data_IF_686575176092
#
_entry.id   IF_686575176092
#
_cell.length_a   1.000
_cell.length_b   1.000
_cell.length_c   1.000
_cell.angle_alpha   90.00
_cell.angle_beta   90.00
_cell.angle_gamma   90.00
#
_symmetry.space_group_name_H-M   'P 1'
#
loop_
_entity.id
_entity.type
_entity.pdbx_description
1 polymer ?
#
# COMPACT_ATOMS: atom_id res chain seq x y z
N UNK A 1 -26.10 -47.89 -1.51
CA UNK A 1 -26.02 -47.21 -0.33
C UNK A 1 -24.98 -45.62 -0.15
N UNK A 2 -23.29 -46.13 -0.89
CA UNK A 2 -22.18 -45.06 -1.14
C UNK A 2 -22.64 -43.95 -1.85
N UNK A 3 -23.37 -44.40 -2.89
CA UNK A 3 -23.33 -43.13 -3.90
C UNK A 3 -24.99 -42.43 -3.70
N UNK A 4 -25.93 -42.70 -2.75
CA UNK A 4 -26.50 -42.15 -1.92
C UNK A 4 -26.16 -40.93 -1.24
N UNK A 5 -25.03 -41.29 -0.71
CA UNK A 5 -24.59 -40.77 0.13
C UNK A 5 -24.01 -39.92 0.08
N UNK A 6 -22.78 -40.13 -1.11
CA UNK A 6 -21.86 -39.41 -1.84
C UNK A 6 -23.13 -38.08 -2.94
N UNK A 7 -24.21 -38.57 -3.37
CA UNK A 7 -24.67 -37.33 -4.10
C UNK A 7 -25.74 -36.43 -2.62
N UNK A 8 -25.91 -37.13 -1.11
CA UNK A 8 -26.27 -36.32 -0.35
C UNK A 8 -25.53 -35.26 0.12
N UNK A 9 -24.38 -35.70 0.37
CA UNK A 9 -22.79 -34.67 0.75
C UNK A 9 -22.52 -33.84 0.01
N UNK A 10 -22.85 -34.12 -1.88
CA UNK A 10 -22.67 -33.08 -2.83
C UNK A 10 -23.81 -32.14 -3.08
N UNK A 11 -25.14 -32.28 -2.89
CA UNK A 11 -26.21 -32.08 -2.76
C UNK A 11 -25.99 -30.64 -1.40
N UNK A 12 -25.83 -31.36 -0.25
CA UNK A 12 -25.67 -30.33 1.01
C UNK A 12 -24.02 -29.31 0.81
N UNK A 13 -23.46 -29.78 -0.04
CA UNK A 13 -22.19 -28.95 0.11
C UNK A 13 -22.38 -27.81 -0.91
N UNK A 14 -23.11 -27.81 -2.21
CA UNK A 14 -23.64 -27.14 -2.60
C UNK A 14 -24.83 -26.36 -2.60
N UNK A 15 -25.47 -26.15 -1.80
CA UNK A 15 -26.51 -25.48 -0.82
C UNK A 15 -26.13 -24.90 0.16
N UNK A 16 -25.11 -25.15 0.82
CA UNK A 16 -23.95 -24.57 1.93
C UNK A 16 -22.93 -23.41 1.24
N UNK A 17 -22.98 -23.49 -0.20
CA UNK A 17 -22.26 -22.82 -1.26
C UNK A 17 -22.83 -21.50 -1.46
N UNK A 18 -23.86 -21.81 -1.73
CA UNK A 18 -25.16 -20.90 -2.54
C UNK A 18 -25.40 -19.82 -1.02
N UNK A 19 -25.86 -20.33 0.11
CA UNK A 19 -25.70 -19.25 1.35
C UNK A 19 -24.82 -18.99 1.89
N UNK A 20 -23.76 -19.28 1.56
CA UNK A 20 -21.99 -18.99 1.81
C UNK A 20 -21.88 -17.47 1.11
N UNK A 21 -22.03 -17.65 -0.28
CA UNK A 21 -21.93 -16.52 -1.14
C UNK A 21 -22.69 -15.35 -0.86
N UNK A 22 -23.86 -15.19 -0.39
CA UNK A 22 -24.43 -13.73 0.06
C UNK A 22 -23.84 -13.17 1.59
N UNK A 23 -23.18 -14.01 2.26
CA UNK A 23 -22.13 -13.55 3.69
C UNK A 23 -20.90 -13.19 2.68
N UNK A 24 -20.50 -13.96 2.24
CA UNK A 24 -18.56 -13.66 1.08
C UNK A 24 -18.84 -12.22 0.50
N UNK A 25 -19.88 -12.02 -0.07
CA UNK A 25 -19.71 -11.05 -1.06
C UNK A 25 -19.94 -9.16 -0.25
N UNK A 26 -20.69 -9.33 0.84
CA UNK A 26 -20.78 -8.00 1.22
C UNK A 26 -19.38 -8.21 2.37
N UNK A 27 -18.65 -9.01 3.05
CA UNK A 27 -17.31 -9.59 3.41
C UNK A 27 -16.42 -8.50 2.03
N UNK A 28 -16.24 -9.12 1.06
CA UNK A 28 -15.43 -8.51 -0.18
C UNK A 28 -15.35 -7.37 -0.17
N UNK A 29 -16.85 -6.90 -0.24
CA UNK A 29 -16.83 -5.19 -0.64
C UNK A 29 -16.44 -4.38 0.57
N UNK A 30 -16.84 -4.52 1.09
CA UNK A 30 -16.41 -3.77 2.61
C UNK A 30 -14.83 -4.09 3.14
N UNK A 31 -14.41 -5.00 2.97
CA UNK A 31 -12.69 -4.63 3.01
C UNK A 31 -12.29 -3.92 1.63
N UNK A 32 -13.11 -3.73 0.18
CA UNK A 32 -12.15 -3.15 -0.83
C UNK A 32 -12.80 -1.71 -0.84
N UNK A 33 -13.40 -1.48 -0.01
CA UNK A 33 -13.45 -0.08 0.22
C UNK A 33 -13.11 0.74 1.39
N UNK A 34 -12.33 -0.25 2.25
CA UNK A 34 -11.76 0.27 3.29
C UNK A 34 -10.53 0.26 2.53
N UNK A 35 -9.88 -0.51 1.68
CA UNK A 35 -8.96 -0.73 1.16
C UNK A 35 -8.65 0.87 0.12
N UNK A 36 -9.53 0.69 -0.58
CA UNK A 36 -10.08 2.12 -1.81
C UNK A 36 -9.36 3.60 -0.75
N UNK A 37 -10.14 3.53 0.34
CA UNK A 37 -10.27 4.84 1.44
C UNK A 37 -8.95 4.83 2.11
N UNK A 38 -8.15 3.99 2.25
CA UNK A 38 -6.24 3.64 3.18
C UNK A 38 -5.87 4.34 1.60
N UNK A 39 -5.90 3.85 0.40
CA UNK A 39 -5.39 4.60 -0.48
C UNK A 39 -5.65 5.79 -0.97
N UNK A 40 -7.21 6.47 -0.66
CA UNK A 40 -7.52 7.64 -1.09
C UNK A 40 -6.46 8.50 0.27
N UNK A 41 -6.30 8.13 1.53
CA UNK A 41 -5.61 8.61 2.29
C UNK A 41 -4.58 8.83 2.58
N UNK A 42 -4.00 7.97 1.39
CA UNK A 42 -2.82 7.93 1.26
C UNK A 42 -2.30 9.44 0.46
N UNK A 43 -2.88 8.87 -0.61
CA UNK A 43 -2.79 10.52 -1.61
C UNK A 43 -2.70 11.80 -0.84
N UNK A 44 -3.71 12.05 -0.64
CA UNK A 44 -3.77 13.28 0.90
C UNK A 44 -2.81 13.78 1.87
N UNK A 45 -2.23 12.07 2.03
CA UNK A 45 -1.34 12.86 3.34
C UNK A 45 -0.05 12.54 2.41
N UNK A 46 0.17 12.34 1.34
CA UNK A 46 1.26 12.73 0.16
C UNK A 46 1.17 14.05 -0.23
N UNK A 47 0.02 14.82 -0.47
CA UNK A 47 -0.05 16.34 -1.10
C UNK A 47 -0.13 16.99 0.16
N UNK A 48 -0.20 16.65 1.96
CA UNK A 48 -0.11 17.84 2.33
C UNK A 48 1.11 17.84 3.35
N UNK A 49 1.96 16.96 2.73
CA UNK A 49 3.62 17.01 3.16
C UNK A 49 3.89 16.61 4.87
N UNK A 50 2.85 16.57 5.15
CA UNK A 50 2.78 16.49 6.87
C UNK A 50 3.66 14.68 7.11
N UNK A 51 4.55 15.57 8.08
CA UNK A 51 5.84 14.79 8.36
C UNK A 51 5.45 13.77 9.40
N UNK A 52 4.22 14.16 10.18
CA UNK A 52 3.53 12.87 11.23
C UNK A 52 2.68 11.74 10.56
N UNK A 53 1.98 12.37 10.02
CA UNK A 53 0.96 12.13 8.86
C UNK A 53 1.99 10.61 8.08
N UNK A 54 2.56 10.82 7.37
CA UNK A 54 3.48 10.15 6.43
C UNK A 54 4.11 8.87 7.05
N UNK A 55 4.54 9.49 8.73
CA UNK A 55 4.93 8.52 9.35
C UNK A 55 4.25 7.27 9.79
N UNK A 56 3.17 7.69 9.90
CA UNK A 56 2.15 6.51 10.78
C UNK A 56 1.69 5.78 9.34
N UNK A 57 1.34 6.52 8.54
CA UNK A 57 0.95 6.07 7.24
C UNK A 57 2.20 4.78 6.57
N UNK A 58 3.19 5.19 7.34
CA UNK A 58 4.26 4.51 6.19
C UNK A 58 4.17 2.81 7.01
N UNK A 59 3.91 2.75 8.64
CA UNK A 59 3.77 2.13 9.70
C UNK A 59 2.68 1.16 8.71
N UNK A 60 1.29 1.64 8.47
CA UNK A 60 0.28 0.67 8.21
C UNK A 60 0.53 0.31 6.96
N UNK A 61 0.83 0.59 5.73
CA UNK A 61 1.29 0.40 4.59
C UNK A 61 2.45 -0.84 4.84
N UNK A 62 3.16 -0.55 5.89
CA UNK A 62 3.76 -2.08 6.18
C UNK A 62 3.19 -3.33 6.82
N UNK A 63 2.33 -2.97 7.73
CA UNK A 63 1.13 -4.11 8.12
C UNK A 63 0.67 -4.64 7.23
N UNK A 64 -0.07 -3.67 6.56
CA UNK A 64 -0.91 -4.09 5.25
C UNK A 64 -0.48 -4.89 3.92
N UNK A 65 1.12 -4.54 3.67
CA UNK A 65 1.86 -5.39 2.78
C UNK A 65 2.09 -7.09 3.55
N UNK A 66 2.36 -7.05 4.74
CA UNK A 66 2.32 -8.14 5.07
C UNK A 66 1.52 -9.00 5.58
N UNK A 67 -0.19 -8.26 5.87
CA UNK A 67 -0.89 -9.24 6.00
C UNK A 67 -1.68 -9.68 4.72
N UNK A 68 -1.63 -8.56 3.64
CA UNK A 68 -1.27 -9.67 2.28
C UNK A 68 -0.57 -10.17 1.69
N UNK A 69 0.69 -10.70 1.94
CA UNK A 69 1.35 -11.60 1.89
C UNK A 69 1.32 -12.88 2.45
N UNK A 70 0.67 -12.49 3.60
CA UNK A 70 0.37 -14.05 4.54
C UNK A 70 -0.74 -14.39 3.78
N UNK A 71 -2.19 -13.98 3.23
CA UNK A 71 -3.26 -13.95 2.42
C UNK A 71 -3.35 -14.74 1.22
N UNK A 72 -1.71 -14.00 0.34
CA UNK A 72 -1.37 -14.55 -0.67
C UNK A 72 -0.71 -16.19 -0.23
N UNK A 73 -0.17 -16.37 0.55
CA UNK A 73 0.38 -17.85 0.93
C UNK A 73 -0.71 -18.77 1.23
N UNK A 74 -1.58 -18.32 2.37
CA UNK A 74 -2.63 -19.21 2.29
C UNK A 74 -3.48 -19.74 0.97
N UNK A 75 -3.74 -18.49 0.02
CA UNK A 75 -4.41 -18.61 -1.45
C UNK A 75 -4.01 -19.70 -2.10
N UNK A 76 -2.26 -19.61 -2.09
CA UNK A 76 -1.47 -20.76 -2.99
C UNK A 76 -1.26 -21.91 -2.16
N UNK A 77 -1.80 -22.44 -0.82
CA UNK A 77 -1.75 -23.52 0.18
C UNK A 77 -2.88 -24.01 -0.47
N UNK A 78 -3.55 -23.19 -0.34
CA UNK A 78 -5.74 -23.47 -0.60
C UNK A 78 -5.48 -24.22 -2.04
N UNK A 79 -4.86 -23.47 -3.33
CA UNK A 79 -5.06 -23.90 -4.52
C UNK A 79 -4.14 -25.11 -4.65
N UNK A 80 -3.15 -25.43 -4.07
CA UNK A 80 -2.32 -26.51 -4.20
C UNK A 80 -3.27 -27.86 -3.64
N UNK A 81 -3.66 -27.69 -2.58
CA UNK A 81 -4.59 -28.31 -1.98
C UNK A 81 -5.99 -28.79 -2.65
N UNK A 82 -6.52 -28.32 -3.87
CA UNK A 82 -7.45 -28.43 -4.53
C UNK A 82 -6.86 -29.60 -5.65
N UNK A 83 -5.56 -28.86 -6.12
CA UNK A 83 -5.30 -29.39 -6.94
C UNK A 83 -5.21 -31.17 -7.23
N UNK A 84 -4.84 -31.18 -5.92
CA UNK A 84 -4.34 -32.28 -5.26
C UNK A 84 -6.06 -33.47 -4.97
N UNK A 85 -6.62 -33.18 -4.53
CA UNK A 85 -8.02 -33.80 -4.43
C UNK A 85 -8.68 -33.73 -5.49
N UNK A 86 -8.52 -32.88 -6.74
CA UNK A 86 -9.48 -33.37 -8.22
C UNK A 86 -8.51 -32.94 -8.98
N UNK A 87 -7.97 -32.99 -10.39
CA UNK A 87 -7.43 -33.21 -11.46
C UNK A 87 -8.66 -32.94 -12.54
N UNK A 88 -9.94 -32.63 -12.29
CA UNK A 88 -10.96 -32.44 -13.15
C UNK A 88 -11.52 -30.72 -12.54
N UNK A 89 -10.94 -30.68 -11.34
CA UNK A 89 -11.19 -28.79 -10.93
C UNK A 89 -10.45 -28.17 -11.61
N UNK A 90 -8.87 -28.75 -11.73
CA UNK A 90 -8.12 -27.81 -12.29
C UNK A 90 -8.61 -27.00 -13.66
N UNK A 91 -8.91 -27.53 -14.56
CA UNK A 91 -9.27 -26.97 -15.33
C UNK A 91 -10.71 -25.79 -15.40
N UNK A 92 -11.00 -25.94 -14.99
CA UNK A 92 -12.25 -24.81 -14.02
C UNK A 92 -11.85 -23.70 -13.23
N UNK A 93 -10.80 -24.12 -12.36
CA UNK A 93 -9.99 -23.96 -10.91
C UNK A 93 -8.84 -22.34 -12.27
N UNK A 94 -8.27 -23.56 -13.13
CA UNK A 94 -7.41 -22.23 -13.85
C UNK A 94 -8.15 -21.17 -14.45
N UNK A 95 -8.81 -21.06 -15.11
CA UNK A 95 -9.67 -20.20 -15.74
C UNK A 95 -9.69 -18.70 -14.55
N UNK A 96 -9.88 -19.35 -13.27
CA UNK A 96 -10.14 -18.05 -12.40
C UNK A 96 -9.07 -17.40 -11.68
N UNK A 97 -8.03 -18.58 -11.08
CA UNK A 97 -6.87 -18.58 -10.69
C UNK A 97 -6.04 -17.68 -11.42
N UNK A 98 -5.25 -18.27 -12.24
CA UNK A 98 -4.70 -17.29 -13.17
C UNK A 98 -4.78 -15.88 -12.75
N UNK A 99 -6.01 -15.18 -13.23
CA UNK A 99 -6.36 -13.53 -13.54
C UNK A 99 -5.85 -13.29 -12.08
N UNK A 100 -6.54 -13.98 -10.57
CA UNK A 100 -6.48 -13.68 -10.06
C UNK A 100 -5.00 -13.71 -8.81
N UNK A 101 -4.13 -14.26 -9.35
CA UNK A 101 -3.10 -14.55 -9.19
C UNK A 101 -2.53 -13.35 -9.14
N UNK A 102 -2.13 -12.87 -10.88
CA UNK A 102 -2.08 -11.97 -11.45
C UNK A 102 -2.39 -10.50 -10.77
N UNK A 103 -3.43 -10.33 -10.17
CA UNK A 103 -3.90 -9.39 -9.59
C UNK A 103 -3.09 -9.16 -8.35
N UNK A 104 -3.12 -9.84 -7.42
CA UNK A 104 -2.69 -10.03 -6.30
C UNK A 104 -1.15 -9.68 -6.35
N UNK A 105 -0.19 -10.23 -7.23
CA UNK A 105 0.92 -9.89 -7.53
C UNK A 105 0.65 -7.94 -7.92
N UNK A 106 0.01 -8.08 -8.84
CA UNK A 106 -0.21 -6.51 -9.17
C UNK A 106 0.25 -5.15 -8.14
N UNK A 107 -1.20 -6.22 -7.19
CA UNK A 107 -1.01 -5.15 -5.85
C UNK A 107 -0.33 -4.98 -4.85
N UNK A 108 0.74 -6.47 -4.76
CA UNK A 108 2.00 -6.41 -3.66
C UNK A 108 2.82 -5.38 -4.67
N UNK A 109 3.34 -5.33 -5.97
CA UNK A 109 4.26 -4.86 -6.40
C UNK A 109 3.74 -2.80 -6.27
N UNK A 110 2.38 -2.91 -6.63
CA UNK A 110 1.78 -1.31 -6.46
C UNK A 110 2.39 -0.58 -4.95
N UNK A 111 2.05 -1.79 -3.62
CA UNK A 111 2.08 -1.43 -2.35
C UNK A 111 3.81 -1.31 -1.82
N UNK A 112 4.57 -2.36 -2.84
CA UNK A 112 5.95 -2.44 -2.35
C UNK A 112 6.38 -0.55 -2.89
N UNK A 113 5.93 -0.63 -3.96
CA UNK A 113 6.28 0.93 -4.84
C UNK A 113 5.88 1.86 -4.19
N UNK A 114 4.56 1.96 -3.71
CA UNK A 114 3.81 2.85 -2.48
C UNK A 114 4.75 3.27 -1.16
N UNK A 115 5.53 1.85 -1.11
CA UNK A 115 6.29 2.17 0.32
C UNK A 115 7.39 2.63 -0.01
N UNK A 116 7.99 2.18 -1.07
CA UNK A 116 9.28 3.11 -1.66
C UNK A 116 9.11 4.74 -1.97
N UNK A 117 8.10 5.07 -2.29
CA UNK A 117 7.63 6.12 -2.55
C UNK A 117 7.69 7.09 -1.27
N UNK A 118 6.97 6.43 -0.40
CA UNK A 118 6.70 7.25 1.15
C UNK A 118 7.99 7.13 1.65
N UNK A 119 9.21 6.41 1.99
CA UNK A 119 10.15 6.21 2.49
C UNK A 119 11.30 7.27 1.75
N UNK A 120 10.78 7.79 0.61
CA UNK A 120 11.86 8.71 -0.08
C UNK A 120 11.61 9.97 0.18
N UNK A 121 10.38 10.32 0.04
CA UNK A 121 9.72 11.92 0.60
C UNK A 121 9.81 11.91 2.15
N UNK A 122 9.67 10.65 3.23
CA UNK A 122 9.94 11.22 4.53
C UNK A 122 11.82 11.68 4.71
N UNK A 123 12.26 10.91 4.23
CA UNK A 123 14.23 11.03 4.14
C UNK A 123 14.23 12.74 3.57
N UNK A 124 13.21 13.14 2.35
CA UNK A 124 13.67 14.44 1.50
C UNK A 124 13.05 15.52 2.78
N UNK A 125 11.67 15.60 3.44
CA UNK A 125 11.34 15.85 4.61
C UNK A 125 12.40 16.17 5.51
N UNK A 126 12.95 15.41 6.44
CA UNK A 126 13.98 15.28 7.00
C UNK A 126 15.14 15.95 7.11
N UNK A 127 15.67 15.96 5.69
CA UNK A 127 16.95 16.64 5.32
C UNK A 127 16.62 17.95 5.41
N UNK A 128 15.56 18.45 4.52
CA UNK A 128 14.98 20.00 4.33
C UNK A 128 14.87 20.57 5.87
N UNK A 129 14.52 19.75 7.27
CA UNK A 129 14.44 20.17 8.19
C UNK A 129 15.56 20.53 8.83
N UNK A 130 16.69 20.18 8.26
CA UNK A 130 17.96 20.92 8.56
C UNK A 130 18.69 21.56 7.52
N UNK A 131 18.21 22.09 6.69
CA UNK A 131 18.75 23.06 5.78
C UNK A 131 18.09 24.52 6.21
N UNK A 132 18.96 24.76 7.42
CA UNK A 132 18.52 26.57 7.51
C UNK A 132 19.62 27.19 6.24
N UNK A 133 18.56 27.36 5.18
CA UNK A 133 19.31 28.39 4.26
C UNK A 133 19.73 29.73 5.02
N UNK A 134 20.87 29.43 5.97
CA UNK A 134 21.25 30.58 6.23
C UNK A 134 22.40 31.65 4.95
N UNK A 135 21.27 32.86 5.08
CA UNK A 135 21.40 33.49 3.86
C UNK A 135 22.44 34.38 3.86
N UNK A 136 24.01 33.89 3.92
CA UNK A 136 25.14 34.81 3.89
C UNK A 136 25.43 35.99 3.54
N UNK A 137 24.16 36.20 1.75
CA UNK A 137 24.11 37.37 1.75
C UNK A 137 23.55 38.18 2.28
N UNK A 138 23.15 37.99 3.33
CA UNK A 138 22.21 39.04 4.23
C UNK A 138 23.73 39.84 5.10
N UNK A 139 24.24 39.21 5.14
CA UNK A 139 25.48 39.15 6.45
C UNK A 139 26.89 40.45 5.66
N UNK A 140 26.78 40.37 4.12
CA UNK A 140 27.89 41.60 3.93
C UNK A 140 27.27 42.77 4.43
N UNK A 141 27.20 43.39 5.30
CA UNK A 141 27.45 44.99 5.68
C UNK A 141 28.07 45.22 5.12
N UNK A 142 27.21 46.11 3.65
CA UNK A 142 28.57 47.14 3.24
C UNK A 142 28.98 48.28 3.93
N UNK A 143 29.68 48.69 4.83
CA UNK A 143 30.66 49.56 5.91
C UNK A 143 30.86 50.47 4.58
N UNK A 144 30.42 51.32 4.01
CA UNK A 144 31.38 52.50 3.26
C UNK A 144 31.87 53.75 4.30
N UNK A 145 32.82 53.31 4.50
CA UNK A 145 33.86 54.12 5.22
C UNK A 145 33.76 55.48 4.66
N UNK A 146 33.16 56.83 4.81
CA UNK A 146 33.51 57.96 4.32
C UNK A 146 34.39 58.76 5.14
N UNK A 147 35.37 58.69 4.11
CA UNK A 147 36.78 59.66 4.52
C UNK A 147 36.62 60.99 4.34
N UNK A 148 35.95 61.86 5.10
CA UNK A 148 36.18 63.29 4.47
C UNK A 148 37.28 63.13 4.60
N UNK A 149 38.16 63.65 3.78
CA UNK A 149 39.24 64.66 3.13
C UNK A 149 39.01 66.11 3.36
N UNK A 150 39.28 66.28 4.67
CA UNK A 150 39.01 68.05 4.98
C UNK A 150 40.35 68.61 4.38
N UNK A 151 39.80 69.42 2.95
CA UNK A 151 39.97 70.48 2.56
C UNK A 151 40.34 71.82 3.90
N UNK A 152 41.94 71.97 4.06
CA UNK A 152 41.85 73.21 5.00
C UNK A 152 42.31 74.04 3.97
N UNK A 153 41.51 75.60 3.73
CA UNK A 153 41.99 76.88 2.87
C UNK A 153 42.90 77.41 3.77
N UNK A 154 43.93 77.65 2.75
CA UNK A 154 45.63 78.74 3.31
C UNK A 154 45.73 78.72 2.12
#
# INVERSE_FOLDING_TARGET
>A
MFLIFTIWRFSKTYKRLDTSWEVIYPIIITLTVVDILFHVLFIISAHTKDYRKMRIFYRYSIVFLCLNAILFILFISLCIFYIYMSLFIFIFLWSLMLPTFLMILITIVIQIYLIILIKSEVIKLKNNSQFEFVNHAAEEKCTANIDFVTIIPG
#
